data_IF_103233764324
#
_entry.id   IF_103233764324
#
_cell.length_a   1.000
_cell.length_b   1.000
_cell.length_c   1.000
_cell.angle_alpha   90.00
_cell.angle_beta   90.00
_cell.angle_gamma   90.00
#
_symmetry.space_group_name_H-M   'P 1'
#
loop_
_entity.id
_entity.type
_entity.pdbx_description
1 polymer ?
#
# COMPACT_ATOMS: atom_id res chain seq x y z
N UNK A 1 -4.27 -0.13 -11.23
CA UNK A 1 -3.36 -0.57 -10.99
C UNK A 1 -4.09 -1.33 -10.12
N UNK A 2 -4.21 -3.32 -10.94
CA UNK A 2 -4.81 -4.23 -10.50
C UNK A 2 -4.36 -4.71 -9.21
N UNK A 3 -3.46 -4.35 -8.61
CA UNK A 3 -3.07 -5.01 -7.46
C UNK A 3 -4.43 -5.67 -6.44
N UNK A 4 -5.66 -5.38 -6.58
CA UNK A 4 -6.52 -6.71 -5.93
C UNK A 4 -7.01 -7.83 -6.74
N UNK A 5 -6.42 -7.74 -7.85
CA UNK A 5 -7.27 -8.23 -9.13
C UNK A 5 -6.70 -9.85 -8.80
N UNK A 6 -5.63 -10.34 -8.29
CA UNK A 6 -5.18 -11.44 -7.52
C UNK A 6 -5.61 -11.74 -6.42
N UNK A 7 -6.52 -11.02 -5.81
CA UNK A 7 -7.04 -11.48 -4.50
C UNK A 7 -8.30 -12.10 -4.64
N UNK A 8 -8.41 -12.75 -3.60
CA UNK A 8 -9.76 -13.03 -3.88
C UNK A 8 -10.46 -12.31 -2.74
N UNK A 9 -11.87 -12.16 -3.39
CA UNK A 9 -13.41 -11.28 -2.45
C UNK A 9 -12.96 -11.51 -1.14
N UNK A 10 -12.88 -12.42 -0.54
CA UNK A 10 -12.97 -12.81 0.85
C UNK A 10 -11.91 -12.28 1.54
N UNK A 11 -10.98 -12.33 0.71
CA UNK A 11 -9.38 -11.71 1.44
C UNK A 11 -9.25 -10.53 1.02
N UNK A 12 -10.11 -9.65 0.37
CA UNK A 12 -9.60 -8.17 0.27
C UNK A 12 -9.57 -7.54 1.49
N UNK A 13 -10.49 -7.64 2.83
CA UNK A 13 -10.39 -7.06 3.85
C UNK A 13 -9.68 -7.41 4.64
N UNK A 14 -9.10 -8.69 5.02
CA UNK A 14 -7.62 -8.91 5.72
C UNK A 14 -6.01 -8.13 4.89
N UNK A 15 -6.28 -8.40 3.34
CA UNK A 15 -5.35 -7.48 2.69
C UNK A 15 -5.21 -6.22 3.11
N UNK A 16 -6.22 -5.20 3.16
CA UNK A 16 -5.91 -4.11 2.91
C UNK A 16 -5.96 -3.41 5.05
N UNK A 17 -6.59 -4.48 5.73
CA UNK A 17 -5.92 -4.25 6.57
C UNK A 17 -4.51 -4.26 6.88
N UNK A 18 -3.98 -5.45 6.39
CA UNK A 18 -2.71 -5.75 6.72
C UNK A 18 -1.64 -4.74 5.37
N UNK A 19 -2.17 -4.11 4.78
CA UNK A 19 -1.64 -3.57 3.86
C UNK A 19 -1.61 -2.24 4.72
N UNK A 20 -2.06 -1.17 5.16
CA UNK A 20 -2.58 -0.32 6.33
C UNK A 20 -1.29 -0.34 6.87
N UNK A 21 -1.19 -1.89 7.73
CA UNK A 21 -0.17 -1.84 9.36
C UNK A 21 1.13 -1.96 8.56
N UNK A 22 1.20 -2.05 7.06
CA UNK A 22 2.41 -2.38 6.70
C UNK A 22 3.24 -0.86 5.91
N UNK A 23 2.10 0.10 5.87
CA UNK A 23 2.15 1.12 5.30
C UNK A 23 2.68 2.61 6.42
N UNK A 24 1.93 1.91 7.80
CA UNK A 24 2.13 3.14 9.09
C UNK A 24 3.15 2.46 9.54
N UNK A 25 3.74 1.09 9.14
CA UNK A 25 5.30 1.10 9.92
C UNK A 25 6.39 1.43 8.87
N UNK A 26 5.84 0.88 7.70
CA UNK A 26 7.16 1.56 6.48
C UNK A 26 7.11 2.00 5.68
N UNK A 27 5.78 3.34 5.94
CA UNK A 27 6.09 4.32 4.74
C UNK A 27 5.04 5.44 5.87
N UNK A 28 5.15 5.35 7.08
CA UNK A 28 4.75 6.52 7.84
C UNK A 28 5.43 7.75 7.16
N UNK A 29 6.14 8.17 7.01
CA UNK A 29 6.78 9.68 6.08
C UNK A 29 6.12 9.93 4.99
N UNK A 30 5.88 8.57 3.82
CA UNK A 30 5.22 8.92 3.10
C UNK A 30 3.66 9.53 3.16
N UNK A 31 2.63 8.43 4.11
CA UNK A 31 1.52 8.95 4.66
C UNK A 31 1.15 10.41 5.14
N UNK A 32 2.39 10.93 6.01
CA UNK A 32 2.66 11.95 6.20
C UNK A 32 2.50 13.04 5.27
N UNK A 33 3.58 12.91 4.19
CA UNK A 33 3.84 13.56 2.84
C UNK A 33 2.58 13.91 2.23
N UNK A 34 1.36 12.52 2.05
CA UNK A 34 0.32 12.84 1.40
C UNK A 34 -1.02 13.61 2.49
N UNK A 35 -1.05 13.63 3.55
CA UNK A 35 -1.58 14.45 4.45
C UNK A 35 -1.12 16.04 4.79
N UNK A 36 0.07 16.22 4.76
CA UNK A 36 0.71 17.76 4.60
C UNK A 36 0.46 18.24 3.03
N UNK A 37 0.71 17.33 1.92
CA UNK A 37 0.48 18.22 0.54
C UNK A 37 -0.66 18.41 0.28
N UNK A 38 -1.31 17.23 0.70
CA UNK A 38 -2.92 16.66 -0.22
C UNK A 38 -3.05 16.29 -1.59
N UNK A 39 -1.44 15.87 -1.92
CA UNK A 39 -1.43 15.49 -3.23
C UNK A 39 -0.50 14.04 -3.20
N UNK A 40 -1.08 12.77 -3.92
CA UNK A 40 0.01 12.17 -4.00
C UNK A 40 1.03 12.25 -5.16
N UNK A 41 2.44 13.14 -4.82
CA UNK A 41 3.50 13.07 -5.89
C UNK A 41 4.30 12.43 -6.73
N UNK A 42 4.84 12.38 -7.73
CA UNK A 42 5.54 10.91 -8.13
C UNK A 42 6.17 10.05 -7.71
N UNK A 43 6.94 10.80 -6.34
CA UNK A 43 8.09 10.23 -5.44
C UNK A 43 7.27 9.15 -4.80
N UNK A 44 6.63 9.76 -3.87
CA UNK A 44 5.50 9.65 -2.81
C UNK A 44 4.85 8.22 -3.37
N UNK A 45 4.22 8.46 -5.20
CA UNK A 45 3.53 7.01 -5.68
C UNK A 45 4.12 6.31 -5.92
N UNK A 46 5.42 6.42 -5.91
CA UNK A 46 6.48 5.45 -6.71
C UNK A 46 7.01 4.32 -5.58
N UNK A 47 6.89 5.32 -4.21
CA UNK A 47 7.44 4.42 -3.05
C UNK A 47 6.20 3.65 -2.27
N UNK A 48 4.86 4.47 -2.45
CA UNK A 48 3.53 3.36 -2.34
C UNK A 48 3.85 2.12 -3.05
N UNK A 49 3.90 2.79 -4.52
CA UNK A 49 3.51 0.98 -5.37
C UNK A 49 4.92 0.15 -5.10
N UNK A 50 5.63 0.65 -4.82
CA UNK A 50 6.65 -0.32 -4.08
C UNK A 50 6.65 -1.37 -3.00
N UNK A 51 5.70 -0.41 -2.20
CA UNK A 51 5.42 -1.24 -0.84
C UNK A 51 4.18 -1.96 -0.86
N UNK A 52 2.90 -1.28 -2.21
CA UNK A 52 1.90 -2.52 -1.95
C UNK A 52 3.11 -3.75 -3.00
N UNK A 53 3.80 -3.52 -3.86
CA UNK A 53 4.28 -4.94 -4.66
C UNK A 53 4.94 -5.75 -3.69
N UNK A 54 5.53 -5.13 -2.99
CA UNK A 54 6.17 -5.67 -2.12
C UNK A 54 5.23 -6.73 -0.93
N UNK A 55 4.30 -5.97 -0.19
CA UNK A 55 3.18 -6.87 0.16
C UNK A 55 2.05 -7.49 -0.27
N UNK A 56 2.15 -7.32 -1.13
CA UNK A 56 1.25 -8.30 -2.25
C UNK A 56 2.49 -9.29 -2.39
N UNK A 57 3.68 -9.08 -2.46
CA UNK A 57 4.26 -10.49 -2.95
C UNK A 57 4.74 -11.63 -1.81
N UNK A 58 4.65 -10.75 -0.52
CA UNK A 58 4.87 -11.09 0.95
C UNK A 58 3.07 -11.91 1.60
N UNK A 59 2.36 -11.73 0.74
CA UNK A 59 0.67 -11.97 1.17
C UNK A 59 0.32 -13.27 0.44
N UNK A 60 1.00 -13.27 -0.76
CA UNK A 60 0.88 -14.33 -1.89
C UNK A 60 1.51 -15.39 -1.69
N UNK A 61 2.88 -15.11 -0.99
CA UNK A 61 3.70 -16.44 -0.52
C UNK A 61 3.57 -16.92 0.68
#
# INVERSE_FOLDING_TARGET
>A
KGYLDGITANKVIEFEAGLFDYLDANNAAELKAIRDEGIISDDVGAKLDKAMTAFQGGFAA
#
